data_IF_460914535179
#
_entry.id   IF_460914535179
#
_cell.length_a   1.000
_cell.length_b   1.000
_cell.length_c   1.000
_cell.angle_alpha   90.00
_cell.angle_beta   90.00
_cell.angle_gamma   90.00
#
_symmetry.space_group_name_H-M   'P 1'
#
loop_
_entity.id
_entity.type
_entity.pdbx_description
1 polymer ?
#
# COMPACT_ATOMS: atom_id res chain seq x y z
N UNK A 1 -14.58 1.19 20.42
CA UNK A 1 -13.35 0.00 20.31
C UNK A 1 -12.51 1.38 19.01
N UNK A 2 -11.12 1.12 19.78
CA UNK A 2 -10.42 1.57 18.64
C UNK A 2 -9.69 0.44 18.27
N UNK A 3 -10.00 0.52 16.42
CA UNK A 3 -9.78 -1.06 15.60
C UNK A 3 -8.15 -0.72 14.91
N UNK A 4 -6.97 -1.08 15.35
CA UNK A 4 -5.55 -0.49 14.46
C UNK A 4 -6.20 -0.94 13.55
N UNK A 5 -5.39 0.34 12.57
CA UNK A 5 -5.34 0.36 11.23
C UNK A 5 -4.12 1.30 10.61
N UNK A 6 -3.86 1.23 9.23
CA UNK A 6 -3.31 1.66 8.30
C UNK A 6 -3.93 2.18 6.76
N UNK A 7 -3.43 2.93 6.25
CA UNK A 7 -3.20 3.19 4.75
C UNK A 7 -2.25 2.76 3.77
N UNK A 8 -2.89 2.06 2.51
CA UNK A 8 -2.01 1.67 1.44
C UNK A 8 -2.57 2.84 0.42
N UNK A 9 -1.59 3.59 -0.07
CA UNK A 9 -2.06 4.38 -0.95
C UNK A 9 -1.20 3.87 -2.31
N UNK A 10 -2.24 3.78 -3.31
CA UNK A 10 -2.79 3.16 -4.63
C UNK A 10 -2.32 4.60 -5.48
N UNK A 11 -1.61 4.22 -6.65
CA UNK A 11 -1.41 5.42 -7.60
C UNK A 11 -0.47 6.59 -7.41
N UNK A 12 0.18 6.14 -6.19
CA UNK A 12 0.87 7.24 -5.35
C UNK A 12 1.99 8.35 -6.70
N UNK A 13 2.25 9.50 -6.29
CA UNK A 13 2.67 10.11 -7.25
C UNK A 13 1.92 11.08 -8.17
N UNK A 14 0.27 10.40 -8.24
CA UNK A 14 -0.57 11.03 -8.92
C UNK A 14 -1.50 11.89 -7.85
N UNK A 15 -2.07 13.37 -8.43
CA UNK A 15 -3.10 13.76 -7.79
C UNK A 15 -2.45 14.76 -6.44
N UNK A 16 -3.12 15.21 -5.59
CA UNK A 16 -2.87 16.11 -4.84
C UNK A 16 -2.29 15.50 -3.45
N UNK A 17 -1.74 16.06 -2.10
CA UNK A 17 -0.97 15.65 -1.19
C UNK A 17 -2.28 15.51 0.12
N UNK A 18 -3.15 15.48 -0.36
CA UNK A 18 -4.21 15.60 0.93
C UNK A 18 -4.45 14.45 1.58
N UNK A 19 -4.66 13.07 1.16
CA UNK A 19 -4.36 11.76 1.82
C UNK A 19 -3.11 11.82 2.37
N UNK A 20 -2.35 12.20 1.81
CA UNK A 20 -0.99 12.07 3.22
C UNK A 20 -1.14 13.20 4.46
N UNK A 21 -1.66 14.69 4.10
CA UNK A 21 -1.88 15.68 4.41
C UNK A 21 -2.66 14.90 5.76
N UNK A 22 -3.91 14.29 5.66
CA UNK A 22 -5.07 13.36 6.45
C UNK A 22 -4.32 12.43 6.93
N UNK A 23 -3.43 11.65 6.44
CA UNK A 23 -2.74 10.64 7.59
C UNK A 23 -2.13 11.13 8.97
N UNK A 24 -0.80 12.36 8.28
CA UNK A 24 -0.12 12.86 8.92
C UNK A 24 -0.85 13.66 9.91
N UNK A 25 -2.43 14.39 10.05
CA UNK A 25 -2.73 14.82 11.13
C UNK A 25 -3.72 13.64 12.28
N UNK A 26 -4.36 12.96 11.30
CA UNK A 26 -4.79 12.31 12.23
C UNK A 26 -4.03 11.29 12.68
N UNK A 27 -2.93 11.03 12.44
CA UNK A 27 -1.55 9.97 12.89
C UNK A 27 -2.02 8.62 12.39
N UNK A 28 -2.01 8.29 11.12
CA UNK A 28 -2.61 7.19 10.38
C UNK A 28 -1.46 6.70 9.44
N UNK A 29 -0.95 4.72 10.08
CA UNK A 29 0.44 4.87 9.37
C UNK A 29 0.19 5.04 7.91
N UNK A 30 1.21 5.18 6.88
CA UNK A 30 0.99 4.38 5.90
C UNK A 30 2.00 3.68 5.34
N UNK A 31 1.30 2.09 5.65
CA UNK A 31 1.96 1.29 5.27
C UNK A 31 2.71 1.23 3.75
N UNK A 32 1.72 1.29 2.82
CA UNK A 32 2.93 1.13 1.29
C UNK A 32 2.32 2.08 0.30
N UNK A 33 2.89 2.19 -0.60
CA UNK A 33 2.83 3.05 -1.38
C UNK A 33 3.28 2.43 -2.76
N UNK A 34 1.56 2.50 -3.57
CA UNK A 34 2.03 1.68 -5.19
C UNK A 34 2.19 3.09 -6.08
N UNK A 35 2.82 3.18 -6.76
CA UNK A 35 3.40 3.91 -7.59
C UNK A 35 2.38 4.03 -8.56
N UNK A 36 2.09 5.14 -9.84
CA UNK A 36 1.84 4.75 -11.15
C UNK A 36 2.16 4.11 -12.03
N UNK A 37 2.61 2.98 -12.18
CA UNK A 37 3.08 2.38 -13.59
C UNK A 37 2.42 1.67 -14.22
N UNK A 38 2.70 1.62 -15.93
CA UNK A 38 1.58 1.04 -16.89
C UNK A 38 1.85 -0.38 -16.75
N UNK A 39 2.93 -0.98 -16.54
CA UNK A 39 3.12 -2.45 -16.18
C UNK A 39 2.26 -3.06 -15.24
N UNK A 40 2.18 -1.96 -14.01
CA UNK A 40 1.26 -2.75 -12.97
C UNK A 40 -0.28 -2.92 -13.51
N UNK A 41 -0.77 -1.94 -13.92
CA UNK A 41 -1.84 -1.37 -14.69
C UNK A 41 -2.20 -2.37 -15.87
N UNK A 42 -1.02 -3.04 -16.56
CA UNK A 42 -0.91 -3.98 -17.54
C UNK A 42 -1.40 -5.35 -17.41
N UNK A 43 -0.57 -5.53 -16.22
CA UNK A 43 -0.96 -6.59 -15.51
C UNK A 43 -2.24 -7.02 -14.62
N UNK A 44 -2.71 -6.53 -14.01
CA UNK A 44 -4.21 -6.21 -13.32
C UNK A 44 -5.55 -6.24 -14.87
N UNK A 45 -5.45 -5.25 -16.03
CA UNK A 45 -6.11 -5.81 -16.63
C UNK A 45 -6.23 -7.14 -17.22
N UNK A 46 -5.05 -7.93 -17.14
CA UNK A 46 -4.70 -9.44 -17.90
C UNK A 46 -5.37 -10.43 -16.32
N UNK A 47 -6.04 -10.07 -14.90
CA UNK A 47 -6.02 -10.85 -14.20
C UNK A 47 -4.94 -11.29 -13.39
N UNK A 48 -3.82 -10.62 -13.60
CA UNK A 48 -2.44 -11.03 -12.80
C UNK A 48 -2.10 -10.60 -11.82
N UNK A 49 -1.77 -10.80 -10.76
CA UNK A 49 -0.95 -9.94 -9.41
C UNK A 49 0.09 -9.83 -9.81
N UNK A 50 0.19 -8.34 -10.36
CA UNK A 50 1.59 -7.97 -10.16
C UNK A 50 2.77 -7.72 -9.24
N UNK A 51 2.27 -8.46 -7.80
CA UNK A 51 3.68 -8.79 -6.90
C UNK A 51 4.09 -10.49 -7.09
N UNK A 52 3.02 -11.17 -8.45
CA UNK A 52 3.79 -12.04 -8.88
C UNK A 52 4.64 -12.25 -10.17
N UNK A 53 4.52 -11.44 -10.86
CA UNK A 53 5.43 -11.18 -11.77
C UNK A 53 6.51 -9.72 -11.80
N UNK A 54 6.49 -8.98 -10.41
CA UNK A 54 7.52 -8.20 -10.36
C UNK A 54 8.43 -8.39 -8.67
N UNK A 55 9.14 -9.09 -8.55
CA UNK A 55 9.61 -9.56 -7.82
C UNK A 55 10.12 -8.64 -6.49
N UNK A 56 9.88 -7.49 -6.50
CA UNK A 56 10.70 -6.45 -5.64
C UNK A 56 9.54 -6.24 -4.99
N UNK A 57 8.15 -6.36 -5.40
CA UNK A 57 6.48 -6.12 -4.88
C UNK A 57 6.18 -7.83 -3.75
N UNK A 58 6.66 -8.44 -4.32
CA UNK A 58 6.46 -9.86 -3.80
C UNK A 58 7.07 -9.65 -1.97
N UNK A 59 8.36 -9.17 -1.85
CA UNK A 59 9.12 -8.55 -0.83
C UNK A 59 8.63 -7.53 -0.11
N UNK A 60 8.02 -6.38 -0.67
CA UNK A 60 6.99 -4.94 0.27
C UNK A 60 5.73 -6.03 1.13
N UNK A 61 4.99 -6.82 -0.40
CA UNK A 61 3.72 -7.48 0.28
C UNK A 61 4.09 -8.21 1.50
N UNK A 62 5.01 -8.83 1.47
CA UNK A 62 5.52 -9.62 2.70
C UNK A 62 5.86 -8.82 3.73
N UNK A 63 6.67 -7.80 3.78
CA UNK A 63 6.48 -6.81 5.13
C UNK A 63 5.39 -6.10 5.00
N UNK A 64 4.57 -5.40 4.33
CA UNK A 64 3.14 -5.56 4.83
C UNK A 64 2.60 -5.92 5.59
N UNK A 65 2.36 -7.51 5.14
CA UNK A 65 1.83 -8.37 6.24
C UNK A 65 2.02 -8.36 7.38
N UNK A 66 3.52 -8.42 7.48
CA UNK A 66 4.03 -8.43 9.11
C UNK A 66 3.76 -6.44 9.32
N UNK A 67 3.99 -5.67 9.15
CA UNK A 67 3.59 -4.67 9.57
C UNK A 67 1.86 -4.39 9.74
N UNK A 68 0.90 -5.45 9.42
CA UNK A 68 -0.47 -5.29 9.48
C UNK A 68 -0.41 -6.09 10.85
N UNK A 69 0.63 -7.48 10.77
CA UNK A 69 0.42 -8.25 12.28
C UNK A 69 0.96 -7.68 13.36
N UNK A 70 1.66 -6.41 13.30
CA UNK A 70 2.48 -5.68 14.45
C UNK A 70 1.50 -5.12 15.38
N UNK A 71 0.62 -4.04 13.78
CA UNK A 71 -0.11 -3.50 14.36
C UNK A 71 -1.49 -4.14 14.87
N UNK A 72 -1.75 -5.18 14.65
CA UNK A 72 -2.74 -6.09 15.28
C UNK A 72 -2.76 -6.46 17.18
N UNK A 73 -1.20 -6.13 16.92
CA UNK A 73 -0.56 -6.53 18.68
C UNK A 73 -0.22 -8.16 18.58
N UNK A 74 0.46 -8.70 17.33
CA UNK A 74 0.61 -10.03 16.76
C UNK A 74 2.37 -10.05 16.58
#
# INVERSE_FOLDING_TARGET
MEIPHGVVVNRAGIGDKKVYEYCEEKGIPILLEIPYKRKIAELYSKGIPFSLEMPDWTNKFQKLFEDVKRLRGN
#
